data_IF_844223858196
#
_entry.id   IF_844223858196
#
_cell.length_a   1.000
_cell.length_b   1.000
_cell.length_c   1.000
_cell.angle_alpha   90.00
_cell.angle_beta   90.00
_cell.angle_gamma   90.00
#
_symmetry.space_group_name_H-M   'P 1'
#
loop_
_entity.id
_entity.type
_entity.pdbx_description
1 polymer ?
#
# COMPACT_ATOMS: atom_id res chain seq x y z
N UNK A 1 9.04 4.94 -42.78
CA UNK A 1 9.66 4.29 -41.94
C UNK A 1 8.56 3.85 -40.83
N UNK A 2 7.97 2.65 -40.43
CA UNK A 2 6.69 2.39 -39.32
C UNK A 2 7.54 2.08 -38.45
N UNK A 3 7.19 2.59 -36.94
CA UNK A 3 7.55 2.47 -35.72
C UNK A 3 6.86 1.33 -35.26
N UNK A 4 7.54 -0.54 -35.08
CA UNK A 4 7.17 -1.06 -34.63
C UNK A 4 6.96 -0.80 -32.82
N UNK A 5 5.26 -0.87 -32.87
CA UNK A 5 4.87 -0.63 -31.25
C UNK A 5 4.85 -2.09 -30.57
N UNK A 6 5.96 -2.09 -29.46
CA UNK A 6 6.39 -2.99 -28.62
C UNK A 6 5.28 -3.53 -27.62
N UNK A 7 4.87 -4.53 -27.59
CA UNK A 7 4.38 -4.86 -26.71
C UNK A 7 4.10 -4.53 -25.31
N UNK A 8 3.61 -3.68 -25.22
CA UNK A 8 3.12 -3.46 -23.80
C UNK A 8 3.23 -4.04 -22.50
N UNK A 9 3.83 -4.26 -21.42
CA UNK A 9 3.73 -5.25 -20.75
C UNK A 9 2.45 -4.56 -19.41
N UNK A 10 1.90 -5.67 -19.37
CA UNK A 10 0.57 -5.60 -18.64
C UNK A 10 1.00 -5.39 -17.45
N UNK A 11 0.71 -4.24 -16.87
CA UNK A 11 0.78 -3.46 -15.55
C UNK A 11 -0.64 -4.07 -15.38
N UNK A 12 -0.88 -5.35 -14.27
CA UNK A 12 -1.83 -5.88 -13.88
C UNK A 12 -2.25 -4.77 -12.14
N UNK A 13 -2.10 -3.58 -11.71
CA UNK A 13 -2.23 -2.72 -11.26
C UNK A 13 -3.51 -2.04 -11.28
N UNK A 14 -4.49 -2.12 -10.85
CA UNK A 14 -5.91 -0.95 -11.26
C UNK A 14 -5.13 0.44 -10.48
N UNK A 15 -5.93 0.94 -11.45
CA UNK A 15 -5.88 2.69 -10.83
C UNK A 15 -7.08 3.09 -10.38
N UNK A 16 -6.66 4.13 -9.28
CA UNK A 16 -8.27 4.54 -8.58
C UNK A 16 -7.92 5.79 -8.30
N UNK A 17 -9.03 6.48 -8.11
CA UNK A 17 -9.15 8.19 -8.02
C UNK A 17 -9.48 8.05 -6.17
N UNK A 18 -8.16 8.46 -5.27
CA UNK A 18 -8.64 8.81 -3.84
C UNK A 18 -9.18 10.28 -3.72
N UNK A 19 -10.34 10.66 -3.03
CA UNK A 19 -10.68 11.67 -2.25
C UNK A 19 -9.87 12.07 -0.85
N UNK A 20 -9.53 12.46 -0.19
CA UNK A 20 -9.16 12.82 0.95
C UNK A 20 -9.36 14.82 1.57
N UNK A 21 -9.56 14.95 2.54
CA UNK A 21 -9.18 16.36 3.16
C UNK A 21 -7.72 16.93 2.89
N UNK A 22 -7.57 18.46 2.12
CA UNK A 22 -6.59 19.31 2.05
C UNK A 22 -5.74 18.72 3.67
N UNK A 23 -5.77 18.85 4.74
CA UNK A 23 -5.03 18.43 6.10
C UNK A 23 -4.85 17.24 5.33
N UNK A 24 -5.24 15.84 5.27
CA UNK A 24 -4.72 14.75 5.20
C UNK A 24 -3.33 14.52 4.06
N UNK A 25 -3.62 15.21 3.28
CA UNK A 25 -2.99 15.13 1.42
C UNK A 25 -1.72 15.87 2.37
N UNK A 26 -1.56 17.05 3.23
CA UNK A 26 -0.74 17.86 3.72
C UNK A 26 -0.07 16.76 4.89
N UNK A 27 -0.50 16.49 5.53
CA UNK A 27 0.39 15.11 6.85
C UNK A 27 0.91 14.22 5.88
N UNK A 28 0.43 13.89 4.60
CA UNK A 28 1.15 12.43 4.09
C UNK A 28 2.62 13.02 3.59
N UNK A 29 2.30 14.39 2.80
CA UNK A 29 3.51 15.06 2.10
C UNK A 29 4.28 15.47 3.32
N UNK A 30 4.66 15.81 4.60
CA UNK A 30 4.87 15.89 5.29
C UNK A 30 5.79 14.60 6.06
N UNK A 31 5.04 14.11 6.51
CA UNK A 31 5.35 12.44 6.83
C UNK A 31 6.40 12.15 5.44
N UNK A 32 6.21 11.87 4.74
CA UNK A 32 6.87 11.05 3.31
C UNK A 32 8.21 11.68 3.53
N UNK A 33 8.17 12.92 3.45
CA UNK A 33 9.46 13.75 3.82
C UNK A 33 10.50 13.62 4.43
N UNK A 34 10.26 13.32 5.66
CA UNK A 34 10.93 12.74 6.28
C UNK A 34 11.46 11.74 6.38
N UNK A 35 11.51 10.70 5.21
CA UNK A 35 12.33 9.44 4.95
C UNK A 35 13.19 9.63 4.47
N UNK A 36 14.62 8.72 4.54
CA UNK A 36 15.25 9.18 3.43
C UNK A 36 14.94 8.44 1.67
N UNK A 37 15.22 8.95 0.98
CA UNK A 37 14.65 9.00 -0.39
C UNK A 37 13.61 9.44 -0.44
N UNK A 38 12.96 9.56 -1.77
CA UNK A 38 11.86 9.88 -2.79
C UNK A 38 11.09 9.26 -2.93
N UNK A 39 9.88 8.70 -1.47
CA UNK A 39 8.72 7.60 -2.42
C UNK A 39 7.77 8.58 -2.51
N UNK A 40 7.01 8.25 -3.74
CA UNK A 40 5.97 8.50 -4.21
C UNK A 40 4.88 8.85 -3.61
N UNK A 41 3.72 9.31 -3.09
CA UNK A 41 2.56 9.39 -2.67
C UNK A 41 1.96 8.00 -2.50
N UNK A 42 2.09 7.20 -4.43
CA UNK A 42 1.27 6.42 -3.91
C UNK A 42 1.97 5.06 -3.49
N UNK A 43 3.54 5.38 -3.47
CA UNK A 43 4.42 4.38 -2.72
C UNK A 43 4.38 4.11 -1.37
N UNK A 44 3.86 5.26 -0.62
CA UNK A 44 3.91 5.72 1.04
C UNK A 44 2.44 5.22 1.25
N UNK A 45 1.12 5.60 0.08
CA UNK A 45 0.06 4.96 0.73
C UNK A 45 0.08 3.65 0.77
N UNK A 46 0.44 2.68 -0.64
CA UNK A 46 0.35 1.50 -0.65
C UNK A 46 1.11 0.52 0.55
N UNK A 47 2.91 1.34 1.17
CA UNK A 47 2.96 0.86 2.08
C UNK A 47 2.09 1.06 3.31
N UNK A 48 1.48 2.35 3.79
CA UNK A 48 0.59 2.42 4.79
C UNK A 48 -0.39 1.00 5.03
N UNK A 49 -1.03 0.88 3.36
CA UNK A 49 -1.97 -0.24 3.45
C UNK A 49 -1.60 -1.71 3.96
N UNK A 50 -0.40 -2.02 3.50
CA UNK A 50 0.25 -2.89 3.67
C UNK A 50 0.81 -3.42 5.00
N UNK A 51 1.28 -2.24 5.63
CA UNK A 51 1.31 -2.39 6.94
C UNK A 51 0.19 -2.25 7.75
N UNK A 52 -1.10 -1.61 7.55
CA UNK A 52 -1.78 -1.89 8.11
C UNK A 52 -2.52 -3.23 8.09
N UNK A 53 -3.27 -4.26 7.01
CA UNK A 53 -3.34 -5.09 6.38
C UNK A 53 -2.30 -6.06 7.54
N UNK A 54 -1.30 -5.85 7.47
CA UNK A 54 -0.04 -6.97 8.20
C UNK A 54 -0.84 -6.82 9.50
N UNK A 55 -1.14 -5.48 10.29
CA UNK A 55 -1.12 -5.53 11.58
C UNK A 55 -2.11 -6.18 12.04
N UNK A 56 -3.19 -5.85 11.19
CA UNK A 56 -4.75 -5.90 11.63
C UNK A 56 -4.79 -7.77 11.62
N UNK A 57 -4.61 -8.66 10.72
CA UNK A 57 -4.31 -10.00 10.51
C UNK A 57 -3.21 -10.52 11.61
N UNK A 58 -1.99 -9.71 12.09
CA UNK A 58 -1.50 -10.31 13.07
C UNK A 58 -2.25 -10.60 14.27
N UNK A 59 -3.17 -9.13 14.47
CA UNK A 59 -3.93 -8.85 16.04
C UNK A 59 -5.09 -10.32 15.83
N UNK A 60 -4.96 -10.49 15.21
CA UNK A 60 -6.64 -11.63 14.44
C UNK A 60 -5.95 -12.76 15.02
N UNK A 61 -4.61 -13.59 14.47
CA UNK A 61 -4.71 -14.46 14.49
C UNK A 61 -3.68 -14.64 15.93
N UNK A 62 -3.17 -13.51 16.94
CA UNK A 62 -3.32 -13.34 18.21
C UNK A 62 -4.47 -13.74 19.16
N UNK A 63 -5.59 -12.92 18.33
CA UNK A 63 -6.97 -13.13 19.13
C UNK A 63 -7.83 -14.94 18.58
N UNK A 64 -7.04 -15.53 18.05
CA UNK A 64 -7.65 -16.88 17.93
C UNK A 64 -6.66 -17.65 19.23
N UNK A 65 -7.43 -17.72 20.57
CA UNK A 65 -6.79 -18.59 21.52
C UNK A 65 -7.90 -20.02 21.60
N UNK A 66 -7.02 -20.99 20.70
CA UNK A 66 -7.69 -22.27 20.29
C UNK A 66 -7.61 -23.14 19.29
N UNK A 67 -6.80 -23.45 18.46
CA UNK A 67 -6.79 -25.19 17.89
C UNK A 67 -5.28 -25.69 18.16
N UNK A 68 -5.11 -26.19 19.93
CA UNK A 68 -4.08 -26.46 20.06
C UNK A 68 -5.01 -27.45 21.36
N UNK A 69 -5.74 -28.41 21.01
CA UNK A 69 -5.59 -29.55 21.65
C UNK A 69 -7.16 -30.18 20.32
N UNK A 70 -6.54 -31.18 19.80
CA UNK A 70 -6.96 -32.36 19.68
C UNK A 70 -5.89 -33.45 19.53
N UNK A 71 -6.26 -34.57 20.53
CA UNK A 71 -5.83 -36.01 21.15
C UNK A 71 -5.01 -36.76 19.88
#
# INVERSE_FOLDING_TARGET
>A
MSRIAMPKRLDDRARQSLRLAPHLWAAIDLVRSIRPGTASRNTWITEAILEKITREQAERDISRPGDSHRA
#
